data_IF_441299143636
#
_entry.id   IF_441299143636
#
_cell.length_a   1.000
_cell.length_b   1.000
_cell.length_c   1.000
_cell.angle_alpha   90.00
_cell.angle_beta   90.00
_cell.angle_gamma   90.00
#
_symmetry.space_group_name_H-M   'P 1'
#
loop_
_entity.id
_entity.type
_entity.pdbx_description
1 polymer ?
#
# COMPACT_ATOMS: atom_id res chain seq x y z
N UNK A 1 7.27 -15.61 11.35
CA UNK A 1 7.70 -14.74 10.93
C UNK A 1 6.45 -14.18 9.83
N UNK A 2 5.73 -13.71 9.32
CA UNK A 2 4.89 -13.53 7.83
C UNK A 2 5.69 -13.48 7.01
N UNK A 3 5.22 -14.45 6.17
CA UNK A 3 5.96 -14.85 5.07
C UNK A 3 5.18 -13.91 3.72
N UNK A 4 5.86 -13.13 3.35
CA UNK A 4 5.39 -11.89 2.27
C UNK A 4 5.73 -12.76 0.49
N UNK A 5 5.32 -12.56 0.02
CA UNK A 5 5.45 -12.81 -1.81
C UNK A 5 6.45 -11.69 -2.01
N UNK A 6 6.92 -12.17 -2.94
CA UNK A 6 7.90 -11.08 -3.88
C UNK A 6 7.69 -11.38 -5.38
N UNK A 7 6.60 -12.13 -5.86
CA UNK A 7 6.37 -12.42 -7.16
C UNK A 7 6.28 -11.23 -8.15
N UNK A 8 7.24 -11.39 -9.27
CA UNK A 8 7.31 -9.98 -9.66
C UNK A 8 6.33 -10.23 -10.91
N UNK A 9 5.54 -10.98 -11.12
CA UNK A 9 4.87 -10.52 -12.23
C UNK A 9 3.28 -10.33 -11.19
N UNK A 10 3.19 -10.52 -10.39
CA UNK A 10 1.96 -10.06 -9.12
C UNK A 10 1.97 -8.68 -9.51
N UNK A 11 3.40 -8.01 -8.18
CA UNK A 11 3.72 -6.96 -8.36
C UNK A 11 3.40 -5.74 -9.51
N UNK A 12 4.51 -6.22 -10.97
CA UNK A 12 4.00 -5.68 -12.29
C UNK A 12 2.71 -5.15 -12.52
N UNK A 13 1.68 -6.77 -12.57
CA UNK A 13 0.65 -6.13 -12.97
C UNK A 13 -0.34 -5.25 -11.75
N UNK A 14 -0.50 -4.92 -10.42
CA UNK A 14 -0.57 -4.09 -9.70
C UNK A 14 -0.04 -2.75 -10.24
N UNK A 15 1.63 -2.37 -10.65
CA UNK A 15 2.25 -0.89 -10.50
C UNK A 15 1.65 -0.88 -12.12
N UNK A 16 0.91 -1.73 -12.99
CA UNK A 16 0.93 -1.38 -14.30
C UNK A 16 -1.24 -1.22 -14.03
N UNK A 17 -1.64 -1.55 -13.03
CA UNK A 17 -3.16 -0.84 -12.96
C UNK A 17 -3.50 -2.24 -13.74
N UNK A 18 -3.29 -3.40 -13.61
CA UNK A 18 -3.84 -4.64 -14.40
C UNK A 18 -4.51 -5.75 -13.86
N UNK A 19 -4.94 -5.56 -12.36
CA UNK A 19 -4.90 -6.26 -11.17
C UNK A 19 -6.64 -7.28 -12.07
N UNK A 20 -7.24 -6.37 -12.32
CA UNK A 20 -8.71 -6.72 -12.76
C UNK A 20 -10.11 -6.20 -11.44
N UNK A 21 -9.48 -5.19 -10.38
CA UNK A 21 -9.92 -4.43 -9.41
C UNK A 21 -10.09 -2.95 -10.31
N UNK A 22 -11.27 -2.46 -10.76
CA UNK A 22 -11.75 -1.56 -12.00
C UNK A 22 -10.83 -0.10 -10.54
N UNK A 23 -10.78 0.05 -9.16
CA UNK A 23 -11.00 1.43 -8.56
C UNK A 23 -9.19 1.08 -8.32
N UNK A 24 -8.46 0.00 -8.25
CA UNK A 24 -6.83 -0.15 -7.63
C UNK A 24 -6.41 -0.07 -9.35
N UNK A 25 -6.93 -0.40 -10.34
CA UNK A 25 -6.33 0.03 -11.28
C UNK A 25 -6.81 0.80 -12.13
N UNK A 26 -7.56 2.00 -11.84
CA UNK A 26 -8.17 3.72 -11.90
C UNK A 26 -6.85 4.12 -10.96
N UNK A 27 -6.65 4.50 -9.33
CA UNK A 27 -5.09 4.50 -8.98
C UNK A 27 -4.06 4.70 -9.48
N UNK A 28 -3.63 3.15 -10.01
CA UNK A 28 -2.32 3.19 -10.48
C UNK A 28 -2.57 3.77 -11.58
N UNK A 29 -2.70 3.85 -12.67
CA UNK A 29 -2.99 4.58 -14.09
C UNK A 29 -2.71 5.57 -13.39
N UNK A 30 -3.78 6.89 -12.61
CA UNK A 30 -3.88 8.02 -12.54
C UNK A 30 -2.05 8.26 -11.75
N UNK A 31 -1.72 7.41 -10.93
CA UNK A 31 -0.41 7.45 -10.23
C UNK A 31 1.01 7.62 -11.81
N UNK A 32 0.47 6.76 -12.36
CA UNK A 32 1.12 6.69 -13.83
C UNK A 32 1.22 7.52 -14.57
N UNK A 33 0.11 8.45 -14.72
CA UNK A 33 0.05 9.56 -15.93
C UNK A 33 0.43 10.92 -15.09
N UNK A 34 0.27 10.87 -14.01
CA UNK A 34 -0.05 12.43 -13.24
C UNK A 34 1.32 12.68 -12.50
N UNK A 35 1.67 11.64 -11.94
CA UNK A 35 2.98 11.40 -10.95
C UNK A 35 2.31 11.87 -9.72
N UNK A 36 0.49 11.80 -9.25
CA UNK A 36 0.11 12.19 -8.17
C UNK A 36 -1.60 11.19 -7.77
N UNK A 37 -1.42 10.86 -6.16
CA UNK A 37 -2.67 10.77 -5.92
C UNK A 37 -3.11 10.84 -4.87
N UNK A 38 -4.91 10.81 -4.56
CA UNK A 38 -4.81 11.23 -3.79
C UNK A 38 -4.97 10.40 -2.33
N UNK A 39 -4.98 10.55 -1.15
CA UNK A 39 -4.40 9.84 -0.19
C UNK A 39 -5.19 8.87 0.49
N UNK A 40 -6.63 9.17 0.32
CA UNK A 40 -7.49 8.09 0.00
C UNK A 40 -7.22 6.62 -1.05
N UNK A 41 -7.03 7.23 -1.88
CA UNK A 41 -6.32 5.84 -3.35
C UNK A 41 -4.59 5.32 -3.14
N UNK A 42 -4.32 6.02 -2.07
CA UNK A 42 -2.48 5.60 -1.61
C UNK A 42 -3.04 4.66 -0.46
N UNK A 43 -3.93 4.83 0.02
CA UNK A 43 -4.06 3.76 1.25
C UNK A 43 -4.87 2.87 0.77
N UNK A 44 -5.50 2.66 0.22
CA UNK A 44 -6.50 1.77 -0.43
C UNK A 44 -5.58 0.40 -1.85
N UNK A 45 -4.80 1.41 -2.43
CA UNK A 45 -4.08 0.79 -3.33
C UNK A 45 -3.21 -0.12 -2.52
N UNK A 46 -2.61 0.11 -1.39
CA UNK A 46 -1.26 -0.01 -0.67
C UNK A 46 -1.86 -1.29 0.11
N UNK A 47 -3.51 -0.96 0.95
CA UNK A 47 -4.20 -1.97 1.34
C UNK A 47 -3.95 -3.28 0.90
N UNK A 48 -4.51 -3.15 -0.72
CA UNK A 48 -4.85 -4.19 -1.29
C UNK A 48 -3.31 -4.92 -2.05
N UNK A 49 -2.45 -4.56 -1.83
CA UNK A 49 -0.95 -5.09 -2.60
C UNK A 49 -0.63 -5.76 -1.29
N UNK A 50 -0.78 -5.41 0.22
CA UNK A 50 -0.66 -6.04 1.54
C UNK A 50 -1.63 -7.31 1.84
N UNK A 51 -2.68 -6.66 2.08
CA UNK A 51 -3.58 -7.92 2.31
C UNK A 51 -4.32 -8.78 1.84
N UNK A 52 -4.74 -8.51 0.27
CA UNK A 52 -5.00 -9.18 -0.85
C UNK A 52 -4.48 -10.15 -1.95
N UNK A 53 -3.12 -9.31 -2.03
CA UNK A 53 -2.09 -9.62 -2.81
C UNK A 53 -1.19 -10.63 -1.96
N UNK A 54 -0.96 -10.23 -1.19
CA UNK A 54 -0.09 -10.88 0.29
C UNK A 54 1.09 -10.59 -0.30
N UNK A 55 1.54 -9.38 -0.87
CA UNK A 55 3.14 -8.88 -1.57
C UNK A 55 3.61 -8.26 -0.36
N UNK A 56 4.85 -8.29 -0.34
CA UNK A 56 5.78 -7.27 0.77
C UNK A 56 5.27 -5.59 0.22
N UNK A 57 5.03 -4.77 1.35
CA UNK A 57 5.16 -3.62 1.42
C UNK A 57 6.18 -3.21 0.50
N UNK A 58 7.37 -3.16 0.68
CA UNK A 58 8.43 -2.73 0.31
C UNK A 58 8.50 -2.20 -1.60
N UNK A 59 8.02 -3.31 -1.67
CA UNK A 59 7.67 -3.14 -2.89
C UNK A 59 6.77 -1.77 -3.61
N UNK A 60 5.49 -1.83 -2.87
CA UNK A 60 4.73 -0.32 -3.19
C UNK A 60 5.57 0.31 -2.38
N UNK A 61 6.30 0.59 -1.56
CA UNK A 61 7.06 1.75 -1.05
C UNK A 61 7.62 2.10 -2.30
N UNK A 62 9.00 1.28 -2.51
CA UNK A 62 9.58 1.84 -3.83
C UNK A 62 8.84 2.08 -5.23
N UNK A 63 7.29 1.36 -5.52
CA UNK A 63 7.08 2.47 -6.67
C UNK A 63 6.90 3.41 -6.30
N UNK A 64 5.50 4.14 -5.09
CA UNK A 64 5.14 5.14 -4.74
C UNK A 64 6.84 5.86 -4.81
N UNK A 65 7.79 6.01 -4.82
CA UNK A 65 9.36 6.72 -4.16
C UNK A 65 9.46 6.94 -5.79
N UNK A 66 9.34 6.05 -7.03
CA UNK A 66 9.89 6.20 -8.23
C UNK A 66 8.44 7.09 -8.92
N UNK A 67 6.88 7.47 -8.30
CA UNK A 67 5.90 7.90 -9.20
C UNK A 67 5.33 9.50 -8.84
N UNK A 68 5.95 9.27 -7.08
CA UNK A 68 4.86 10.33 -6.54
C UNK A 68 5.79 11.52 -6.84
N UNK A 69 5.49 12.84 -7.49
CA UNK A 69 5.94 13.96 -7.37
C UNK A 69 6.52 14.82 -6.11
N UNK A 70 5.06 14.73 -5.15
CA UNK A 70 5.44 14.76 -3.43
C UNK A 70 5.97 13.61 -2.79
N UNK A 71 7.29 12.98 -2.98
CA UNK A 71 7.35 12.47 -2.08
C UNK A 71 8.29 12.97 -0.96
N UNK A 72 7.93 12.48 -0.28
CA UNK A 72 8.75 12.42 1.31
C UNK A 72 8.84 11.20 1.48
N UNK A 73 10.18 10.77 2.20
CA UNK A 73 10.93 9.78 2.64
C UNK A 73 10.11 9.08 3.70
N UNK A 74 10.12 9.65 4.93
CA UNK A 74 9.57 9.63 5.72
C UNK A 74 8.05 9.45 6.10
N UNK A 75 7.70 10.44 5.17
CA UNK A 75 5.85 9.85 4.86
C UNK A 75 5.66 8.96 4.11
N UNK A 76 6.26 8.52 3.26
CA UNK A 76 6.48 6.92 2.20
C UNK A 76 6.28 6.05 3.15
N UNK A 77 7.74 5.78 3.56
CA UNK A 77 7.91 4.40 4.17
C UNK A 77 7.50 4.85 5.50
N UNK A 78 7.28 5.30 6.21
CA UNK A 78 6.13 5.02 7.17
C UNK A 78 5.00 5.02 7.29
N UNK A 79 4.27 5.68 6.04
CA UNK A 79 3.02 4.96 5.73
C UNK A 79 2.19 3.70 5.29
N UNK A 80 3.52 3.36 4.60
CA UNK A 80 3.32 1.57 4.01
C UNK A 80 3.61 0.87 5.59
N UNK A 81 4.52 1.27 5.95
CA UNK A 81 4.97 0.50 7.46
C UNK A 81 3.52 0.57 8.43
N UNK A 82 3.18 1.80 8.56
CA UNK A 82 1.64 1.78 9.54
C UNK A 82 0.42 0.72 8.67
N UNK A 83 0.16 0.99 7.71
CA UNK A 83 -0.66 0.09 6.25
C UNK A 83 -0.12 -1.38 6.59
N UNK A 84 0.99 -1.65 6.49
CA UNK A 84 1.27 -3.29 6.42
C UNK A 84 1.20 -3.41 7.96
N UNK A 85 0.86 -3.44 9.12
CA UNK A 85 1.12 -3.47 10.49
C UNK A 85 2.11 -4.08 10.50
N UNK A 86 2.93 -3.52 10.24
CA UNK A 86 4.48 -3.95 10.51
C UNK A 86 5.25 -2.62 11.35
N UNK A 87 5.90 -3.07 13.07
CA UNK A 87 5.85 -1.98 13.65
C UNK A 87 5.28 -2.24 15.20
N UNK A 88 6.36 -2.06 16.37
CA UNK A 88 5.50 -1.70 17.61
C UNK A 88 4.08 -1.11 17.84
N UNK A 89 3.24 -2.19 17.77
CA UNK A 89 1.37 -1.49 17.88
C UNK A 89 0.64 -2.55 17.02
N UNK A 90 1.03 -3.40 16.34
CA UNK A 90 0.37 -4.19 15.71
C UNK A 90 -0.56 -5.11 16.86
N UNK A 91 0.22 -5.11 17.96
CA UNK A 91 -0.69 -5.83 19.14
C UNK A 91 -1.28 -5.27 19.78
N UNK A 92 -1.68 -3.75 19.95
CA UNK A 92 -2.58 -3.14 21.07
C UNK A 92 -3.24 -2.01 20.27
N UNK A 93 -3.74 -2.22 19.22
CA UNK A 93 -4.87 -1.68 18.64
C UNK A 93 -5.92 -2.12 18.17
N UNK A 94 -7.08 -2.64 19.29
CA UNK A 94 -8.63 -2.98 19.14
C UNK A 94 -8.34 -3.86 18.81
N UNK A 95 -8.57 -4.89 20.08
CA UNK A 95 -9.27 -6.33 20.61
C UNK A 95 -10.83 -6.46 20.80
N UNK A 96 -11.38 -4.97 20.72
CA UNK A 96 -12.93 -4.88 20.55
C UNK A 96 -13.75 -4.41 22.18
N UNK A 97 -12.72 -4.22 23.06
CA UNK A 97 -12.75 -4.43 24.76
C UNK A 97 -12.90 -3.11 25.22
N UNK A 98 -13.07 -1.41 24.26
CA UNK A 98 -13.67 -0.50 24.98
C UNK A 98 -15.17 -0.37 24.60
N UNK A 99 -15.92 -0.10 25.06
CA UNK A 99 -17.06 0.10 25.38
C UNK A 99 -17.01 1.37 25.48
N UNK A 100 -18.20 2.06 25.27
CA UNK A 100 -18.80 2.83 25.73
C UNK A 100 -18.47 4.29 26.94
N UNK A 101 -17.69 4.85 26.88
CA UNK A 101 -17.30 6.23 28.26
C UNK A 101 -17.47 7.51 27.42
#
# INVERSE_FOLDING_TARGET
TRTWSSDPKIAEKWKRGLTGVPYIDACQRELLKTGWLAYKGRKTAAHFLVFDLWMDWRIGAFHDEERLLDYDFAMNYGNWAVVSKIGNGGATAWDGSREFD
#
